data_IF_764436844393
#
_entry.id   IF_764436844393
#
_cell.length_a   1.000
_cell.length_b   1.000
_cell.length_c   1.000
_cell.angle_alpha   90.00
_cell.angle_beta   90.00
_cell.angle_gamma   90.00
#
_symmetry.space_group_name_H-M   'P 1'
#
loop_
_entity.id
_entity.type
_entity.pdbx_description
1 polymer ?
#
# COMPACT_ATOMS: atom_id res chain seq x y z
N UNK A 1 -34.51 4.15 6.16
CA UNK A 1 -34.17 4.98 7.28
C UNK A 1 -33.54 4.13 8.16
N UNK A 2 -31.87 4.04 8.03
CA UNK A 2 -31.13 3.44 8.89
C UNK A 2 -30.74 3.77 10.08
N UNK A 3 -30.14 2.96 11.43
CA UNK A 3 -29.91 3.83 12.39
C UNK A 3 -28.96 4.11 12.21
N UNK A 4 -27.68 5.42 12.72
CA UNK A 4 -26.53 5.95 12.75
C UNK A 4 -25.81 5.10 13.73
N UNK A 5 -24.60 4.71 12.65
CA UNK A 5 -23.26 3.77 13.10
C UNK A 5 -22.09 4.63 13.81
N UNK A 6 -21.51 4.30 14.76
CA UNK A 6 -20.00 4.79 14.85
C UNK A 6 -19.28 4.68 13.84
N UNK A 7 -18.49 5.63 13.00
CA UNK A 7 -17.94 5.79 11.67
C UNK A 7 -16.17 6.40 12.25
N UNK A 8 -15.67 6.33 13.71
CA UNK A 8 -14.34 6.70 14.17
C UNK A 8 -13.32 5.40 13.65
N UNK A 9 -13.63 4.78 14.53
CA UNK A 9 -12.67 3.69 14.10
C UNK A 9 -12.91 3.35 12.53
N UNK A 10 -13.67 2.70 12.20
CA UNK A 10 -13.81 2.05 10.67
C UNK A 10 -13.08 2.81 9.90
N UNK A 11 -13.65 4.14 9.84
CA UNK A 11 -12.83 5.36 8.84
C UNK A 11 -11.14 5.33 9.24
N UNK A 12 -10.45 4.98 9.78
CA UNK A 12 -9.25 5.25 10.06
C UNK A 12 -8.45 3.33 10.08
N UNK A 13 -9.02 2.90 10.43
CA UNK A 13 -8.41 1.78 10.31
C UNK A 13 -8.01 1.55 8.90
N UNK A 14 -9.03 1.52 7.85
CA UNK A 14 -8.78 0.88 6.94
C UNK A 14 -7.65 1.79 5.78
N UNK A 15 -7.15 3.16 6.23
CA UNK A 15 -7.02 4.33 5.31
C UNK A 15 -5.09 3.63 5.28
N UNK A 16 -4.77 2.94 5.89
CA UNK A 16 -3.43 2.27 5.45
C UNK A 16 -3.15 1.15 4.41
N UNK A 17 -4.13 0.53 4.72
CA UNK A 17 -4.55 -0.68 3.50
C UNK A 17 -5.02 -0.12 2.00
N UNK A 18 -5.75 0.77 1.67
CA UNK A 18 -6.05 1.46 0.86
C UNK A 18 -4.94 2.31 0.32
N UNK A 19 -3.62 3.18 0.85
CA UNK A 19 -2.92 3.74 0.45
C UNK A 19 -1.78 2.82 0.12
N UNK A 20 -1.81 1.55 0.90
CA UNK A 20 -0.60 0.20 0.16
C UNK A 20 -1.53 -0.45 -1.13
N UNK A 21 -2.80 -0.76 -1.17
CA UNK A 21 -3.30 -0.92 -2.20
C UNK A 21 -3.20 -0.18 -3.68
N UNK A 22 -3.20 1.04 -3.27
CA UNK A 22 -3.21 1.90 -4.44
C UNK A 22 -1.69 2.64 -4.97
N UNK A 23 -0.58 2.06 -3.90
CA UNK A 23 1.00 1.93 -4.27
C UNK A 23 1.31 0.81 -4.95
N UNK A 24 0.40 -0.31 -4.93
CA UNK A 24 0.65 -1.67 -5.36
C UNK A 24 -0.46 -1.94 -6.84
N UNK A 25 -1.50 -0.95 -7.03
CA UNK A 25 -2.16 -0.73 -8.50
C UNK A 25 -0.87 0.26 -9.43
N UNK A 26 -0.75 1.40 -8.74
CA UNK A 26 0.02 2.09 -9.37
C UNK A 26 1.61 0.99 -10.20
N UNK A 27 2.06 0.48 -9.35
CA UNK A 27 3.97 0.60 -9.59
C UNK A 27 3.72 -0.93 -9.28
N UNK A 28 3.43 -2.27 -9.11
CA UNK A 28 3.27 -3.21 -8.65
C UNK A 28 3.75 -3.90 -7.12
N UNK A 29 4.83 -2.47 -6.66
CA UNK A 29 5.33 -2.73 -5.59
C UNK A 29 4.30 -3.09 -4.38
N UNK A 30 5.09 -3.77 -2.99
CA UNK A 30 3.86 -4.04 -2.27
C UNK A 30 4.89 -3.66 -1.06
N UNK A 31 4.12 -2.53 -0.35
CA UNK A 31 4.08 -2.03 1.21
C UNK A 31 3.60 -2.79 1.96
N UNK A 32 4.40 -3.62 3.37
CA UNK A 32 3.53 -4.54 4.52
C UNK A 32 3.80 -4.06 5.81
N UNK A 33 4.60 -2.97 5.79
CA UNK A 33 5.07 -2.80 7.36
C UNK A 33 5.18 -1.12 7.30
N UNK A 34 4.46 -0.97 8.08
CA UNK A 34 3.78 0.53 8.53
C UNK A 34 5.34 1.18 9.88
N UNK A 35 5.53 2.30 9.62
CA UNK A 35 4.64 3.44 8.61
C UNK A 35 6.04 3.26 7.77
N UNK A 36 4.48 3.76 6.52
CA UNK A 36 5.47 4.02 5.11
C UNK A 36 6.21 5.39 4.98
N UNK A 37 7.68 4.83 5.49
CA UNK A 37 8.93 5.54 5.29
C UNK A 37 9.31 6.19 3.97
N UNK A 38 10.06 7.25 3.46
CA UNK A 38 10.23 7.80 2.08
C UNK A 38 11.39 6.11 2.13
N UNK A 39 12.31 5.95 2.61
CA UNK A 39 13.05 4.96 2.64
C UNK A 39 12.62 3.31 2.47
N UNK A 40 11.52 3.04 3.00
CA UNK A 40 10.73 1.65 2.56
C UNK A 40 10.26 1.81 1.63
N UNK A 41 9.23 2.85 1.20
CA UNK A 41 8.83 3.11 -0.19
C UNK A 41 9.91 2.75 -1.54
N UNK A 42 10.47 3.70 -1.02
CA UNK A 42 11.78 3.54 -1.96
C UNK A 42 12.50 2.49 -2.61
N UNK A 43 12.53 1.52 -0.98
CA UNK A 43 13.42 0.29 -1.05
C UNK A 43 12.50 -0.62 -2.08
N UNK A 44 11.09 -0.72 -1.75
CA UNK A 44 10.17 -1.05 -2.27
C UNK A 44 9.62 -1.35 -3.64
N UNK A 45 10.17 -0.11 -4.13
CA UNK A 45 9.88 0.52 -5.72
C UNK A 45 11.05 -0.40 -6.43
N UNK A 46 12.84 -0.22 -5.71
CA UNK A 46 13.93 -0.33 -6.33
C UNK A 46 13.87 -2.30 -6.19
N UNK A 47 13.47 -2.68 -5.59
CA UNK A 47 12.79 -4.58 -5.54
C UNK A 47 12.13 -4.66 -6.50
N UNK A 48 10.88 -3.77 -6.62
CA UNK A 48 9.85 -4.13 -7.84
C UNK A 48 10.22 -4.08 -9.08
N UNK A 49 11.26 -2.77 -9.14
CA UNK A 49 12.20 -2.96 -10.68
C UNK A 49 13.33 -3.65 -11.27
N UNK A 50 13.93 -4.19 -9.87
CA UNK A 50 14.74 -5.45 -9.69
C UNK A 50 14.13 -6.79 -10.37
N UNK A 51 13.18 -6.69 -9.83
CA UNK A 51 12.21 -8.20 -10.06
C UNK A 51 11.54 -8.01 -11.74
N UNK A 52 11.42 -7.10 -12.07
CA UNK A 52 11.66 -6.64 -13.64
C UNK A 52 12.33 -6.85 -14.64
N UNK A 53 13.48 -6.81 -13.91
CA UNK A 53 14.58 -6.85 -14.96
C UNK A 53 15.19 -8.56 -15.30
N UNK A 54 14.92 -9.35 -14.01
CA UNK A 54 14.74 -10.89 -14.25
C UNK A 54 13.71 -11.61 -14.63
N UNK A 55 12.45 -10.71 -14.65
CA UNK A 55 11.40 -11.80 -15.40
C UNK A 55 11.09 -11.69 -16.72
N UNK A 56 12.44 -11.06 -17.80
CA UNK A 56 11.88 -10.96 -19.10
C UNK A 56 12.86 -11.79 -19.64
N UNK A 57 13.10 -13.14 -19.58
CA UNK A 57 13.54 -14.06 -20.05
C UNK A 57 12.72 -15.07 -20.80
#
# INVERSE_FOLDING_TARGET
>A
DEPPWGAGEPAICVVAAAIANAVHAATGARLRTLPFTPARVRAALDRRRLANIRGSE
#
